data_IF_345816623965
#
_entry.id   IF_345816623965
#
_cell.length_a   1.000
_cell.length_b   1.000
_cell.length_c   1.000
_cell.angle_alpha   90.00
_cell.angle_beta   90.00
_cell.angle_gamma   90.00
#
_symmetry.space_group_name_H-M   'P 1'
#
loop_
_entity.id
_entity.type
_entity.pdbx_description
1 polymer ?
#
# COMPACT_ATOMS: atom_id res chain seq x y z
N UNK A 1 -13.99 -81.10 39.21
CA UNK A 1 -13.74 -80.09 38.47
C UNK A 1 -12.66 -79.19 38.45
N UNK A 2 -11.75 -79.31 37.70
CA UNK A 2 -10.89 -78.64 37.47
C UNK A 2 -10.75 -77.12 37.06
N UNK A 3 -10.96 -76.36 37.93
CA UNK A 3 -11.42 -74.76 37.39
C UNK A 3 -9.82 -74.68 36.72
N UNK A 4 -9.63 -74.12 35.54
CA UNK A 4 -8.33 -73.40 34.82
C UNK A 4 -9.10 -72.55 34.21
N UNK A 5 -8.17 -71.09 35.07
CA UNK A 5 -8.00 -69.87 35.09
C UNK A 5 -7.27 -69.46 33.65
N UNK A 6 -7.85 -68.78 32.60
CA UNK A 6 -6.58 -68.48 31.87
C UNK A 6 -6.44 -66.89 31.81
N UNK A 7 -5.18 -66.14 31.90
CA UNK A 7 -5.48 -64.75 31.70
C UNK A 7 -4.33 -64.48 30.13
N UNK A 8 -4.69 -63.66 29.44
CA UNK A 8 -4.01 -63.56 27.89
C UNK A 8 -3.94 -61.78 28.11
N UNK A 9 -2.80 -62.01 28.03
CA UNK A 9 -2.32 -60.75 27.85
C UNK A 9 -2.05 -60.29 26.11
N UNK A 10 -2.57 -59.48 25.66
CA UNK A 10 -2.47 -59.03 24.40
C UNK A 10 -1.77 -57.90 23.84
N UNK A 11 -0.85 -57.43 23.22
CA UNK A 11 0.24 -56.47 23.49
C UNK A 11 0.05 -56.57 21.84
N UNK A 12 -0.79 -55.43 21.12
CA UNK A 12 -1.03 -55.23 19.58
C UNK A 12 0.89 -54.32 19.58
N UNK A 13 1.69 -55.24 18.73
CA UNK A 13 3.45 -54.60 18.12
C UNK A 13 2.64 -53.89 16.67
N UNK A 14 2.82 -52.66 16.50
CA UNK A 14 2.56 -52.16 14.75
C UNK A 14 4.00 -52.58 14.30
N UNK A 15 4.00 -53.56 13.54
CA UNK A 15 5.43 -54.15 12.92
C UNK A 15 5.21 -53.85 11.63
N UNK A 16 4.07 -53.18 10.75
CA UNK A 16 4.26 -52.70 9.62
C UNK A 16 3.67 -51.07 9.10
N UNK A 17 2.61 -50.79 10.04
CA UNK A 17 2.33 -49.74 10.54
C UNK A 17 2.78 -48.87 11.04
N UNK A 18 3.63 -47.97 11.20
CA UNK A 18 4.69 -46.67 12.20
C UNK A 18 4.10 -45.73 12.03
N UNK A 19 3.05 -45.44 11.30
CA UNK A 19 2.26 -44.29 10.89
C UNK A 19 3.06 -42.97 10.45
N UNK A 20 3.90 -43.65 9.25
CA UNK A 20 4.79 -42.75 8.46
C UNK A 20 3.77 -41.91 7.14
N UNK A 21 3.05 -42.64 7.01
CA UNK A 21 2.54 -41.28 6.19
C UNK A 21 2.41 -39.91 6.62
N UNK A 22 1.36 -40.43 7.77
CA UNK A 22 1.22 -39.14 8.49
C UNK A 22 2.15 -38.19 9.17
N UNK A 23 3.43 -38.90 9.15
CA UNK A 23 4.78 -38.15 9.90
C UNK A 23 5.20 -37.86 8.39
N UNK A 24 5.09 -38.17 7.41
CA UNK A 24 5.62 -37.19 6.28
C UNK A 24 4.47 -36.47 5.72
N UNK A 25 3.31 -36.17 6.04
CA UNK A 25 2.16 -35.30 5.87
C UNK A 25 2.66 -34.23 6.32
N UNK A 26 2.61 -34.19 7.66
CA UNK A 26 2.97 -33.12 8.87
C UNK A 26 4.47 -32.32 8.45
N UNK A 27 5.86 -32.96 7.64
CA UNK A 27 6.81 -32.97 7.43
C UNK A 27 6.63 -31.78 6.31
N UNK A 28 5.57 -32.55 5.21
CA UNK A 28 5.38 -31.91 3.85
C UNK A 28 4.55 -30.05 4.33
N UNK A 29 3.73 -30.53 5.11
CA UNK A 29 3.16 -29.19 5.86
C UNK A 29 3.53 -28.68 6.36
N UNK A 30 4.69 -28.59 7.12
CA UNK A 30 5.68 -27.59 7.75
C UNK A 30 6.60 -26.95 6.42
N UNK A 31 6.96 -27.86 5.77
CA UNK A 31 7.90 -27.05 4.56
C UNK A 31 6.97 -26.47 3.06
N UNK A 32 5.35 -26.62 3.48
CA UNK A 32 4.70 -25.45 2.84
C UNK A 32 4.55 -24.47 3.27
N UNK A 33 4.71 -24.29 5.11
CA UNK A 33 4.33 -23.33 5.48
C UNK A 33 5.72 -22.35 5.25
N UNK A 34 6.35 -23.08 5.53
CA UNK A 34 7.70 -22.43 5.61
C UNK A 34 8.13 -21.73 3.87
N UNK A 35 7.78 -22.24 2.93
CA UNK A 35 7.69 -21.52 1.13
C UNK A 35 6.60 -20.24 1.55
N UNK A 36 5.61 -20.73 2.04
CA UNK A 36 4.21 -19.83 2.21
C UNK A 36 4.81 -18.44 2.81
N UNK A 37 5.57 -18.73 4.10
CA UNK A 37 5.93 -17.48 4.88
C UNK A 37 7.33 -16.81 4.17
N UNK A 38 8.05 -17.39 3.32
CA UNK A 38 8.98 -17.13 2.11
C UNK A 38 8.42 -16.14 1.06
N UNK A 39 7.71 -16.77 0.70
CA UNK A 39 6.76 -15.83 -0.39
C UNK A 39 5.78 -14.80 0.04
N UNK A 40 5.51 -14.76 1.44
CA UNK A 40 4.50 -13.93 1.70
C UNK A 40 5.58 -12.33 1.89
N UNK A 41 6.97 -13.44 3.00
CA UNK A 41 7.62 -11.82 2.89
C UNK A 41 8.22 -11.28 1.88
N UNK A 42 8.18 -12.23 0.71
CA UNK A 42 8.85 -11.18 -0.67
C UNK A 42 7.78 -10.37 -1.12
N UNK A 43 6.68 -10.93 -1.07
CA UNK A 43 5.47 -10.16 -1.49
C UNK A 43 5.01 -9.35 -0.85
N UNK A 44 5.34 -8.88 0.28
CA UNK A 44 5.04 -7.99 1.74
C UNK A 44 6.33 -6.84 1.15
N UNK A 45 7.71 -7.38 1.09
CA UNK A 45 8.63 -6.18 0.73
C UNK A 45 8.78 -5.81 -0.93
N UNK A 46 8.28 -6.23 -1.95
CA UNK A 46 8.07 -5.84 -3.10
C UNK A 46 6.77 -4.60 -3.05
N UNK A 47 5.76 -4.92 -1.98
CA UNK A 47 4.98 -4.03 -2.23
C UNK A 47 5.31 -2.98 -1.36
N UNK A 48 6.25 -3.18 -0.67
CA UNK A 48 6.56 -2.24 0.53
C UNK A 48 7.34 -1.15 -0.80
N UNK A 49 8.50 -1.52 -1.29
CA UNK A 49 9.36 -0.71 -2.16
C UNK A 49 8.20 -0.37 -3.12
N UNK A 50 7.65 -1.04 -3.62
CA UNK A 50 6.58 0.23 -5.12
C UNK A 50 5.86 1.12 -4.78
N UNK A 51 5.20 0.53 -3.25
CA UNK A 51 4.61 1.80 -2.26
C UNK A 51 5.15 3.14 -2.11
N UNK A 52 6.53 2.83 -2.05
CA UNK A 52 7.46 3.99 -1.50
C UNK A 52 8.01 4.43 -2.63
N UNK A 53 8.20 3.81 -3.32
CA UNK A 53 8.57 4.82 -5.24
C UNK A 53 6.96 5.65 -5.11
N UNK A 54 6.22 5.05 -5.46
CA UNK A 54 4.62 6.05 -5.72
C UNK A 54 4.85 7.14 -4.73
N UNK A 55 5.33 6.82 -3.35
CA UNK A 55 5.53 8.20 -2.60
C UNK A 55 6.80 9.22 -2.92
N UNK A 56 7.46 8.83 -3.58
CA UNK A 56 8.56 9.29 -3.85
C UNK A 56 8.33 10.21 -4.82
N UNK A 57 7.69 9.51 -6.07
CA UNK A 57 6.88 10.53 -7.13
C UNK A 57 6.29 11.27 -7.12
N UNK A 58 5.19 10.90 -6.24
CA UNK A 58 4.11 11.72 -6.11
C UNK A 58 4.56 12.90 -5.41
N UNK A 59 5.26 12.84 -4.09
CA UNK A 59 5.85 13.97 -3.42
C UNK A 59 6.48 15.03 -4.51
N UNK A 60 7.68 14.54 -5.39
CA UNK A 60 8.15 15.47 -6.44
C UNK A 60 7.20 15.96 -7.60
N UNK A 61 5.56 15.17 -7.87
CA UNK A 61 5.25 15.58 -8.46
C UNK A 61 4.34 16.95 -7.70
N UNK A 62 4.19 16.63 -6.86
CA UNK A 62 3.74 17.84 -5.77
C UNK A 62 4.22 18.85 -5.67
N UNK A 63 5.82 18.82 -5.59
CA UNK A 63 6.82 20.13 -5.25
C UNK A 63 6.42 21.06 -6.56
N UNK A 64 6.96 20.20 -7.83
CA UNK A 64 6.95 21.05 -9.15
C UNK A 64 5.33 21.65 -9.58
N UNK A 65 4.08 21.01 -9.08
CA UNK A 65 2.94 21.44 -9.19
C UNK A 65 2.69 23.01 -8.08
N UNK A 66 3.23 22.66 -7.09
CA UNK A 66 2.90 23.54 -5.95
C UNK A 66 3.68 24.96 -6.24
N UNK A 67 5.39 24.49 -6.60
CA UNK A 67 6.02 25.81 -6.49
C UNK A 67 6.71 26.58 -8.31
N UNK A 68 6.30 25.41 -9.14
CA UNK A 68 6.12 25.85 -10.97
C UNK A 68 4.94 25.97 -11.23
N UNK A 69 4.30 24.53 -11.63
CA UNK A 69 3.31 25.05 -12.50
C UNK A 69 1.88 25.72 -12.26
N UNK A 70 1.66 26.06 -10.42
CA UNK A 70 0.13 26.65 -10.25
C UNK A 70 0.38 28.01 -10.09
N UNK A 71 1.91 28.34 -9.62
CA UNK A 71 2.18 29.98 -9.71
C UNK A 71 2.13 30.36 -11.43
N UNK A 72 3.02 29.59 -12.29
CA UNK A 72 2.69 29.52 -13.35
C UNK A 72 1.56 29.97 -14.40
N UNK A 73 0.52 28.78 -14.17
CA UNK A 73 -0.92 28.93 -14.55
C UNK A 73 -1.75 29.61 -14.35
N UNK A 74 -1.39 30.36 -12.84
CA UNK A 74 -2.32 31.56 -12.11
C UNK A 74 -1.93 32.93 -12.61
N UNK A 75 -0.38 33.35 -12.87
CA UNK A 75 -0.12 34.31 -13.64
C UNK A 75 -0.24 34.18 -15.24
N UNK A 76 -0.64 33.26 -16.05
CA UNK A 76 -1.36 33.41 -17.24
C UNK A 76 -2.58 33.84 -17.39
N UNK A 77 -3.38 33.10 -15.91
CA UNK A 77 -4.81 33.77 -16.13
C UNK A 77 -4.66 35.12 -16.02
N UNK A 78 -3.80 35.58 -14.84
CA UNK A 78 -3.92 37.21 -14.69
C UNK A 78 -3.88 37.74 -15.95
N UNK A 79 -2.54 37.16 -16.43
CA UNK A 79 -2.17 38.26 -17.82
C UNK A 79 -3.75 38.04 -18.93
N UNK A 80 -4.06 36.69 -18.91
CA UNK A 80 -5.15 36.67 -20.35
C UNK A 80 -6.01 37.67 -19.54
N UNK A 81 -6.75 37.85 -18.44
CA UNK A 81 -7.80 38.84 -18.04
C UNK A 81 -7.25 40.25 -18.17
N UNK A 82 -6.17 40.78 -17.82
CA UNK A 82 -5.65 41.72 -18.04
C UNK A 82 -5.26 42.23 -19.64
N UNK A 83 -5.23 41.11 -20.29
CA UNK A 83 -5.11 41.81 -21.75
C UNK A 83 -6.08 41.91 -22.37
N UNK A 84 -7.15 40.99 -21.70
CA UNK A 84 -8.52 41.16 -22.40
C UNK A 84 -9.60 42.80 -21.59
N UNK A 85 -8.87 42.68 -20.49
CA UNK A 85 -9.42 44.39 -20.34
C UNK A 85 -9.04 45.49 -21.06
N UNK A 86 -7.92 45.05 -21.24
CA UNK A 86 -7.16 46.50 -22.65
C UNK A 86 -7.55 45.91 -23.97
N UNK A 87 -8.32 45.55 -24.21
CA UNK A 87 -9.12 44.77 -25.73
C UNK A 87 -7.74 44.39 -26.58
N UNK A 88 -7.07 43.80 -25.95
CA UNK A 88 -5.97 43.23 -26.36
C UNK A 88 -5.86 41.33 -26.67
N UNK A 89 -6.36 40.97 -26.16
CA UNK A 89 -6.81 39.19 -26.06
C UNK A 89 -8.48 38.93 -26.11
N UNK A 90 -8.75 38.07 -26.31
CA UNK A 90 -10.62 37.69 -26.75
C UNK A 90 -10.61 37.33 -25.33
N UNK A 91 -11.96 37.01 -25.42
CA UNK A 91 -12.78 36.45 -24.39
C UNK A 91 -12.05 34.54 -24.43
N UNK A 92 -11.75 33.74 -25.56
CA UNK A 92 -11.53 32.48 -25.67
C UNK A 92 -10.09 32.25 -24.90
N UNK A 93 -8.89 33.21 -25.34
CA UNK A 93 -7.82 33.07 -24.23
C UNK A 93 -7.96 33.08 -22.98
N UNK A 94 -9.25 33.92 -22.36
CA UNK A 94 -9.27 34.23 -21.07
C UNK A 94 -9.35 32.16 -20.27
N UNK A 95 -10.88 31.94 -21.40
CA UNK A 95 -10.82 30.46 -21.08
C UNK A 95 -10.25 29.32 -20.85
N UNK A 96 -9.39 29.56 -22.01
CA UNK A 96 -8.08 28.83 -22.07
C UNK A 96 -7.47 28.70 -21.30
N UNK A 97 -6.95 30.02 -20.35
CA UNK A 97 -6.02 29.91 -19.65
C UNK A 97 -7.04 29.88 -18.21
N UNK A 98 -8.15 30.38 -18.08
CA UNK A 98 -8.71 29.29 -16.76
C UNK A 98 -9.02 28.10 -16.47
N UNK A 99 -9.37 27.50 -17.66
CA UNK A 99 -8.90 26.13 -17.80
C UNK A 99 -7.85 25.45 -17.33
N UNK A 100 -6.91 26.39 -18.22
CA UNK A 100 -5.42 25.44 -17.92
C UNK A 100 -5.56 25.66 -16.08
N UNK A 101 -5.34 26.63 -15.65
CA UNK A 101 -5.46 26.63 -14.12
C UNK A 101 -6.33 25.98 -13.50
N UNK A 102 -7.50 25.21 -13.32
CA UNK A 102 -8.19 24.40 -12.98
C UNK A 102 -7.35 23.18 -13.63
N UNK A 103 -7.15 22.82 -14.39
CA UNK A 103 -6.47 21.58 -14.66
C UNK A 103 -5.22 21.01 -13.86
N UNK A 104 -4.51 22.18 -13.34
CA UNK A 104 -3.56 22.13 -13.09
C UNK A 104 -3.94 21.80 -11.36
N UNK A 105 -4.70 22.73 -10.88
CA UNK A 105 -5.20 22.47 -9.50
C UNK A 105 -5.73 21.35 -9.37
N UNK A 106 -6.49 20.91 -10.23
CA UNK A 106 -6.90 19.06 -9.91
C UNK A 106 -5.99 18.23 -9.96
N UNK A 107 -5.03 18.19 -10.97
CA UNK A 107 -4.17 17.66 -11.02
C UNK A 107 -3.11 17.84 -9.14
N UNK A 108 -2.96 18.94 -9.16
CA UNK A 108 -2.52 19.05 -7.70
C UNK A 108 -2.95 18.43 -6.32
N UNK A 109 -4.51 18.14 -6.51
CA UNK A 109 -5.47 17.34 -5.56
C UNK A 109 -4.81 16.01 -6.11
N UNK A 110 -4.77 15.93 -7.29
CA UNK A 110 -4.82 13.99 -7.32
C UNK A 110 -3.81 13.62 -6.92
N UNK A 111 -2.22 14.49 -6.88
CA UNK A 111 -0.97 13.65 -6.38
C UNK A 111 -1.06 13.76 -5.07
N UNK A 112 -1.50 14.85 -4.17
CA UNK A 112 -1.73 14.84 -3.26
C UNK A 112 -2.46 13.56 -2.14
N UNK A 113 -3.79 13.55 -2.93
CA UNK A 113 -4.56 11.93 -2.47
C UNK A 113 -3.91 10.89 -2.91
N UNK A 114 -3.46 10.68 -4.01
CA UNK A 114 -1.73 9.54 -4.08
C UNK A 114 -0.51 9.36 -3.28
N UNK A 115 -0.44 10.10 -2.61
CA UNK A 115 0.76 10.61 -2.13
C UNK A 115 0.15 9.70 -0.61
N UNK A 116 -1.12 10.42 0.01
CA UNK A 116 -2.05 10.03 0.94
C UNK A 116 -2.48 8.44 0.79
N UNK A 117 -2.49 8.19 -0.18
CA UNK A 117 -3.31 6.47 -0.77
C UNK A 117 -1.42 5.90 -0.39
N UNK A 118 -0.39 6.04 -0.52
CA UNK A 118 0.93 5.50 -0.22
C UNK A 118 1.14 5.48 0.83
N UNK A 119 1.04 6.35 1.45
CA UNK A 119 1.41 6.36 3.08
C UNK A 119 0.71 5.41 3.77
N UNK A 120 -0.21 5.57 3.72
CA UNK A 120 -1.94 4.88 4.12
C UNK A 120 -1.61 3.07 3.75
N UNK A 121 -1.11 2.44 2.29
CA UNK A 121 -0.33 1.27 2.28
C UNK A 121 0.64 1.21 3.29
N UNK A 122 1.57 1.86 3.11
CA UNK A 122 2.97 1.44 3.55
C UNK A 122 2.37 1.80 5.57
N UNK A 123 1.83 1.95 5.63
CA UNK A 123 1.66 2.27 7.53
C UNK A 123 0.61 0.84 6.92
N UNK A 124 -0.20 0.22 6.69
CA UNK A 124 -0.61 -1.06 6.55
C UNK A 124 0.14 -2.32 6.73
N UNK A 125 0.92 -1.88 5.88
CA UNK A 125 1.85 -3.28 5.60
C UNK A 125 3.13 -3.34 6.81
N UNK A 126 3.38 -1.82 7.35
CA UNK A 126 4.21 -1.97 9.16
C UNK A 126 3.72 -2.50 9.96
N UNK A 127 1.99 -2.46 10.28
CA UNK A 127 1.01 -2.69 11.38
C UNK A 127 1.49 -1.58 12.16
N UNK A 128 2.20 0.05 11.56
CA UNK A 128 2.36 1.43 12.33
C UNK A 128 1.24 2.32 12.02
N UNK A 129 0.41 2.07 13.05
CA UNK A 129 -0.63 2.96 13.08
C UNK A 129 0.55 4.77 13.73
N UNK A 130 0.80 5.95 12.68
CA UNK A 130 1.50 6.31 13.20
C UNK A 130 0.65 7.53 13.61
N UNK A 131 0.56 7.41 14.95
CA UNK A 131 0.11 8.28 15.93
C UNK A 131 0.33 9.28 15.62
N UNK A 132 -0.65 10.24 15.08
CA UNK A 132 -0.61 11.96 14.46
C UNK A 132 0.21 12.50 16.42
N UNK A 133 1.03 13.34 15.99
CA UNK A 133 1.64 14.14 16.76
C UNK A 133 0.48 15.01 17.72
N UNK A 134 -0.34 14.94 17.51
CA UNK A 134 -1.39 16.24 17.64
C UNK A 134 -2.31 16.40 18.78
N UNK A 135 -1.80 15.57 19.63
CA UNK A 135 -2.30 15.37 21.21
C UNK A 135 -1.28 15.42 22.23
N UNK A 136 -0.39 16.08 22.57
CA UNK A 136 0.63 16.00 23.78
C UNK A 136 0.98 17.61 24.02
N UNK A 137 0.19 18.46 23.86
CA UNK A 137 0.11 19.97 24.49
C UNK A 137 -1.38 20.25 24.96
N UNK A 138 -1.89 19.94 26.03
CA UNK A 138 -2.55 20.13 27.02
C UNK A 138 -2.75 19.29 28.32
N UNK A 139 -1.50 19.09 29.10
CA UNK A 139 -1.89 19.04 30.28
C UNK A 139 -0.65 20.21 30.97
#
# INVERSE_FOLDING_TARGET
GLNQALIGLSVPIPLFDRNQGNVQEAVSLQYKAQDELIALKTQLATKLAGEHERLSVARLSAISLREEILPGAQNAFEAANKGFNAGKFNFLDVLDAQRTLFQAKSQYIQVLLDAHQAIAEIESILGHVVTHPAQQEKE
#
